data_IF_284250175465
#
_entry.id   IF_284250175465
#
_cell.length_a   1.000
_cell.length_b   1.000
_cell.length_c   1.000
_cell.angle_alpha   90.00
_cell.angle_beta   90.00
_cell.angle_gamma   90.00
#
_symmetry.space_group_name_H-M   'P 1'
#
loop_
_entity.id
_entity.type
_entity.pdbx_description
1 polymer ?
#
# COMPACT_ATOMS: atom_id res chain seq x y z
N UNK A 1 0.72 40.96 -33.97
CA UNK A 1 1.43 39.95 -34.15
C UNK A 1 1.52 38.90 -32.73
N UNK A 2 0.68 37.97 -32.71
CA UNK A 2 1.35 36.59 -31.69
C UNK A 2 2.62 36.85 -31.57
N UNK A 3 3.25 37.00 -30.75
CA UNK A 3 4.70 36.98 -30.25
C UNK A 3 4.89 35.78 -30.02
N UNK A 4 4.08 34.77 -30.06
CA UNK A 4 4.48 33.65 -30.34
C UNK A 4 3.77 32.35 -30.91
N UNK A 5 3.49 32.73 -32.17
CA UNK A 5 1.80 31.91 -32.86
C UNK A 5 2.98 30.85 -33.21
N UNK A 6 4.46 30.39 -33.42
CA UNK A 6 4.99 29.03 -33.51
C UNK A 6 4.56 27.49 -32.41
N UNK A 7 3.82 28.50 -31.25
CA UNK A 7 3.48 27.52 -30.53
C UNK A 7 2.09 26.78 -30.29
N UNK A 8 1.23 27.72 -31.61
CA UNK A 8 -0.05 27.21 -32.16
C UNK A 8 0.35 25.95 -33.23
N UNK A 9 1.50 25.56 -33.64
CA UNK A 9 1.15 25.15 -35.10
C UNK A 9 2.15 23.67 -34.77
N UNK A 10 2.73 23.19 -33.68
CA UNK A 10 3.51 22.24 -33.67
C UNK A 10 3.20 20.92 -32.70
N UNK A 11 3.62 19.96 -33.43
CA UNK A 11 3.11 18.61 -32.56
C UNK A 11 3.94 18.02 -31.83
N UNK A 12 3.07 17.60 -30.49
CA UNK A 12 4.19 17.06 -29.08
C UNK A 12 5.62 16.53 -29.12
N UNK A 13 5.58 15.80 -30.41
CA UNK A 13 7.10 14.85 -30.33
C UNK A 13 7.93 16.11 -30.85
N UNK A 14 7.36 17.11 -31.91
CA UNK A 14 8.50 18.44 -32.02
C UNK A 14 9.38 18.92 -31.01
N UNK A 15 8.48 19.17 -29.86
CA UNK A 15 8.54 19.06 -28.46
C UNK A 15 9.80 19.04 -27.57
N UNK A 16 9.19 17.61 -27.89
CA UNK A 16 10.22 16.62 -26.89
C UNK A 16 11.71 16.38 -27.60
N UNK A 17 11.89 16.98 -29.01
CA UNK A 17 12.60 16.53 -29.60
C UNK A 17 13.78 18.19 -29.82
N UNK A 18 13.01 18.91 -30.01
CA UNK A 18 13.67 20.32 -29.19
C UNK A 18 13.95 20.46 -27.96
N UNK A 19 13.12 20.05 -26.92
CA UNK A 19 13.74 19.98 -25.49
C UNK A 19 15.11 18.96 -25.23
N UNK A 20 15.64 17.76 -25.94
CA UNK A 20 16.56 17.29 -25.78
C UNK A 20 17.26 18.10 -26.94
N UNK A 21 17.18 18.85 -27.69
CA UNK A 21 18.70 19.71 -27.86
C UNK A 21 18.96 20.65 -27.37
N UNK A 22 17.47 21.44 -26.69
CA UNK A 22 18.30 22.10 -26.00
C UNK A 22 19.01 21.37 -24.61
N UNK A 23 18.61 20.59 -24.07
CA UNK A 23 19.15 20.20 -22.86
C UNK A 23 20.95 19.72 -22.93
N UNK A 24 21.05 19.50 -23.96
CA UNK A 24 22.65 19.11 -24.79
C UNK A 24 23.30 20.76 -25.32
N UNK A 25 22.63 21.19 -26.28
CA UNK A 25 22.85 22.80 -26.27
C UNK A 25 21.99 23.28 -26.94
N UNK A 26 22.11 24.57 -25.46
CA UNK A 26 20.90 25.37 -25.36
C UNK A 26 20.76 26.49 -26.90
N UNK A 27 22.54 27.00 -27.12
CA UNK A 27 22.44 28.02 -28.54
C UNK A 27 22.52 27.41 -29.17
N UNK A 28 21.81 26.16 -29.56
CA UNK A 28 21.79 25.75 -31.11
C UNK A 28 19.56 25.97 -31.14
N UNK A 29 19.19 26.35 -30.52
CA UNK A 29 17.90 26.48 -30.89
C UNK A 29 17.33 28.21 -31.03
N UNK A 30 16.67 28.31 -31.61
CA UNK A 30 16.29 29.96 -32.01
C UNK A 30 15.82 30.76 -30.93
N UNK A 31 16.22 31.50 -30.53
CA UNK A 31 16.00 32.37 -28.80
C UNK A 31 14.87 32.52 -28.50
N UNK A 32 13.70 32.08 -29.46
CA UNK A 32 11.85 31.99 -29.06
C UNK A 32 11.80 30.85 -27.99
N UNK A 33 12.65 29.52 -28.68
CA UNK A 33 12.53 28.30 -27.91
C UNK A 33 13.59 28.13 -26.80
N UNK A 34 14.84 28.97 -27.05
CA UNK A 34 15.60 28.95 -25.80
C UNK A 34 15.02 29.44 -24.30
N UNK A 35 14.35 30.65 -24.35
CA UNK A 35 13.69 31.22 -23.63
C UNK A 35 12.11 30.24 -23.62
N UNK A 36 11.74 29.75 -24.20
CA UNK A 36 10.70 28.78 -24.03
C UNK A 36 11.15 27.58 -23.00
N UNK A 37 12.00 26.98 -22.96
CA UNK A 37 12.46 25.95 -21.99
C UNK A 37 13.80 25.88 -21.18
N UNK A 38 13.88 27.59 -20.99
CA UNK A 38 14.25 28.19 -19.65
C UNK A 38 13.40 29.00 -19.08
N UNK A 39 12.26 29.23 -19.28
CA UNK A 39 10.93 29.52 -18.48
C UNK A 39 10.51 28.18 -17.81
N UNK A 40 10.30 27.11 -18.39
CA UNK A 40 9.94 26.05 -18.51
C UNK A 40 10.63 25.28 -17.16
N UNK A 41 11.91 25.55 -17.64
CA UNK A 41 13.03 24.62 -16.23
C UNK A 41 13.08 25.27 -15.22
N UNK A 42 13.07 27.13 -15.09
CA UNK A 42 12.80 27.70 -14.17
C UNK A 42 11.43 27.48 -13.23
N UNK A 43 10.17 27.30 -14.14
CA UNK A 43 9.20 26.87 -13.82
C UNK A 43 9.02 25.54 -13.15
N UNK A 44 10.17 24.55 -13.38
CA UNK A 44 10.29 23.50 -12.76
C UNK A 44 11.30 23.58 -11.28
N UNK A 45 12.40 24.51 -11.38
CA UNK A 45 13.24 24.59 -10.46
C UNK A 45 12.36 25.61 -9.39
N UNK A 46 11.39 26.38 -9.77
CA UNK A 46 10.31 26.73 -8.90
C UNK A 46 9.12 26.27 -8.29
N UNK A 47 9.02 24.76 -8.31
CA UNK A 47 8.37 23.89 -7.77
C UNK A 47 9.62 23.11 -6.60
N UNK A 48 10.87 23.34 -7.07
CA UNK A 48 12.12 22.57 -5.98
C UNK A 48 11.87 23.87 -5.15
N UNK A 49 12.06 25.20 -5.18
CA UNK A 49 11.92 26.39 -3.99
C UNK A 49 10.52 26.04 -3.09
N UNK A 50 10.59 25.51 -2.49
CA UNK A 50 9.68 24.77 -1.06
C UNK A 50 10.59 25.86 -0.08
N UNK A 51 10.87 26.38 -0.54
CA UNK A 51 12.28 27.85 0.82
C UNK A 51 11.44 28.83 0.89
N UNK A 52 10.18 29.23 0.59
CA UNK A 52 9.16 30.03 1.15
C UNK A 52 10.28 31.76 0.25
N UNK A 53 9.73 32.30 -0.76
CA UNK A 53 9.58 32.91 -1.55
C UNK A 53 8.40 34.17 -2.30
N UNK A 54 7.88 34.37 -2.88
CA UNK A 54 6.25 34.38 -3.69
C UNK A 54 6.47 34.45 -5.02
N UNK A 55 5.71 33.32 -5.99
CA UNK A 55 5.18 33.63 -7.33
C UNK A 55 4.59 34.83 -7.23
N UNK A 56 4.39 35.82 -8.37
CA UNK A 56 3.37 37.03 -8.38
C UNK A 56 1.65 36.49 -8.97
N UNK A 57 0.84 36.98 -8.44
CA UNK A 57 -0.42 36.24 -8.26
C UNK A 57 -0.67 36.42 -9.90
N UNK A 58 0.10 36.93 -11.09
CA UNK A 58 -0.63 37.31 -12.25
C UNK A 58 -0.40 36.94 -13.63
N UNK A 59 0.65 35.78 -12.91
CA UNK A 59 0.95 34.96 -14.24
C UNK A 59 2.37 35.15 -14.93
N UNK A 60 3.28 36.47 -14.70
CA UNK A 60 3.98 36.98 -15.10
C UNK A 60 5.62 36.47 -14.74
N UNK A 61 5.95 36.02 -16.25
CA UNK A 61 7.64 35.40 -15.71
C UNK A 61 8.68 36.56 -16.00
N UNK A 62 9.58 36.85 -15.28
CA UNK A 62 10.55 38.09 -15.72
C UNK A 62 11.91 37.41 -16.55
N UNK A 63 11.70 37.88 -17.89
CA UNK A 63 13.16 37.38 -18.41
C UNK A 63 14.07 38.18 -17.59
N UNK A 64 15.52 37.47 -18.30
CA UNK A 64 17.18 38.30 -18.13
C UNK A 64 17.38 39.55 -18.28
N UNK A 65 16.55 39.89 -19.55
CA UNK A 65 16.71 41.26 -19.70
C UNK A 65 15.52 42.37 -18.99
N UNK A 66 14.90 41.92 -18.19
CA UNK A 66 13.55 42.72 -17.05
C UNK A 66 12.23 42.94 -17.95
N UNK A 67 12.11 42.63 -19.37
CA UNK A 67 10.56 42.22 -19.77
C UNK A 67 10.05 41.25 -19.34
N UNK A 68 8.80 41.70 -18.87
CA UNK A 68 7.68 40.58 -18.19
C UNK A 68 6.95 39.79 -19.24
N UNK A 69 6.75 38.45 -19.58
CA UNK A 69 6.43 38.04 -20.22
C UNK A 69 5.24 37.11 -20.12
N UNK A 70 3.77 37.08 -20.80
CA UNK A 70 2.49 36.85 -20.36
C UNK A 70 2.29 35.61 -20.76
N UNK A 71 2.10 34.70 -19.81
CA UNK A 71 2.26 32.99 -20.66
C UNK A 71 0.32 32.84 -21.33
N UNK A 72 0.19 32.16 -22.31
CA UNK A 72 -1.23 32.37 -22.89
C UNK A 72 -1.91 31.41 -21.50
N UNK A 73 -3.28 32.41 -21.28
CA UNK A 73 -3.77 31.52 -20.34
C UNK A 73 -4.30 30.27 -20.23
N UNK A 74 -4.41 29.56 -21.41
CA UNK A 74 -4.74 28.28 -22.37
C UNK A 74 -3.55 27.35 -21.56
N UNK A 75 -2.16 27.85 -21.68
CA UNK A 75 -0.91 26.83 -20.97
C UNK A 75 -0.46 27.21 -20.21
N UNK A 76 -1.35 28.31 -18.91
CA UNK A 76 -0.86 28.20 -17.50
C UNK A 76 -2.08 27.44 -16.82
N UNK A 77 -3.23 26.79 -17.56
CA UNK A 77 -4.22 26.51 -17.30
C UNK A 77 -3.74 24.80 -17.26
N UNK A 78 -3.14 24.23 -18.26
CA UNK A 78 -2.74 23.44 -18.57
C UNK A 78 -1.54 22.40 -17.18
N UNK A 79 -0.44 24.00 -17.03
CA UNK A 79 0.02 23.61 -15.89
C UNK A 79 -0.84 23.53 -14.40
N UNK A 80 -1.84 24.14 -14.50
CA UNK A 80 -2.50 23.87 -13.04
C UNK A 80 -3.36 22.65 -13.21
N UNK A 81 -3.39 21.81 -14.17
CA UNK A 81 -4.20 20.65 -14.02
C UNK A 81 -2.43 19.57 -14.30
N UNK A 82 -1.36 19.69 -14.30
CA UNK A 82 -0.67 18.81 -14.08
C UNK A 82 -0.22 18.84 -12.57
N UNK A 83 -0.52 20.17 -12.19
CA UNK A 83 0.01 20.28 -10.65
C UNK A 83 -1.39 19.50 -10.01
N UNK A 84 -2.63 19.54 -10.35
CA UNK A 84 -3.56 18.74 -9.61
C UNK A 84 -3.19 17.29 -9.79
N UNK A 85 -2.89 16.69 -10.76
CA UNK A 85 -2.46 15.65 -10.78
C UNK A 85 -1.62 15.09 -10.00
N UNK A 86 -0.44 15.82 -9.91
CA UNK A 86 0.44 15.32 -9.01
C UNK A 86 0.33 15.48 -7.24
N UNK A 87 -0.86 16.62 -7.16
CA UNK A 87 -1.52 16.62 -5.59
C UNK A 87 -2.26 15.56 -5.32
N UNK A 88 -3.14 14.82 -6.24
CA UNK A 88 -3.94 13.10 -6.29
C UNK A 88 -2.92 12.19 -6.24
N UNK A 89 -1.48 12.25 -6.94
CA UNK A 89 -0.17 11.05 -6.62
C UNK A 89 0.12 11.40 -5.40
N UNK A 90 0.16 12.16 -4.87
CA UNK A 90 1.30 12.72 -3.76
C UNK A 90 0.44 12.45 -2.69
N UNK A 91 -0.53 12.96 -2.56
CA UNK A 91 -2.07 13.47 -1.15
C UNK A 91 -3.10 12.61 -1.04
N UNK A 92 -3.16 11.87 -2.61
CA UNK A 92 -5.12 11.35 -2.63
C UNK A 92 -5.24 10.34 -1.74
N UNK A 93 -4.08 9.70 -1.06
CA UNK A 93 -4.31 8.23 0.28
C UNK A 93 -4.80 9.32 1.45
N UNK A 94 -4.83 10.18 1.41
CA UNK A 94 -5.27 11.60 2.99
C UNK A 94 -6.85 11.21 2.25
N UNK A 95 -7.64 11.02 1.39
CA UNK A 95 -8.60 11.17 1.05
C UNK A 95 -9.62 10.40 0.85
N UNK A 96 -8.77 8.62 0.79
CA UNK A 96 -9.53 7.76 0.66
C UNK A 96 -10.90 7.26 1.33
N UNK A 97 -11.76 6.10 1.26
CA UNK A 97 -12.85 5.44 1.81
C UNK A 97 -12.13 4.40 2.20
N UNK A 98 -10.93 4.71 2.98
CA UNK A 98 -10.34 3.33 3.07
C UNK A 98 -11.10 2.71 4.72
N UNK A 99 -11.99 3.83 5.79
CA UNK A 99 -12.05 3.29 7.01
C UNK A 99 -13.47 2.99 7.07
N UNK A 100 -14.28 1.52 7.66
CA UNK A 100 -15.00 1.27 8.01
C UNK A 100 -15.77 1.88 8.24
N UNK A 101 -15.72 2.15 10.06
CA UNK A 101 -16.23 2.15 11.39
C UNK A 101 -16.22 3.38 11.37
N UNK A 102 -15.16 4.30 11.20
CA UNK A 102 -14.44 5.66 11.75
C UNK A 102 -14.90 6.41 10.65
N UNK A 103 -15.06 8.21 10.93
CA UNK A 103 -15.03 9.21 9.88
C UNK A 103 -13.65 9.09 9.80
N UNK A 104 -13.09 9.62 8.53
CA UNK A 104 -11.82 9.67 8.26
C UNK A 104 -11.36 11.19 8.36
N UNK A 105 -10.42 11.54 9.58
CA UNK A 105 -9.31 12.54 9.01
C UNK A 105 -9.93 14.06 7.91
N UNK A 106 -9.64 14.90 8.87
CA UNK A 106 -9.85 16.23 7.54
C UNK A 106 -8.29 16.48 7.41
N UNK A 107 -8.11 16.77 6.13
CA UNK A 107 -7.09 17.10 5.78
C UNK A 107 -7.19 18.44 5.14
N UNK A 108 -6.19 19.17 5.14
CA UNK A 108 -5.97 21.12 4.39
C UNK A 108 -4.91 21.08 3.69
N UNK A 109 -4.05 21.57 2.53
CA UNK A 109 -5.19 22.15 1.46
C UNK A 109 -6.10 20.58 0.86
N UNK A 110 -7.10 20.65 0.65
CA UNK A 110 -7.92 19.74 -0.32
C UNK A 110 -7.74 19.64 -1.40
N UNK A 111 -8.20 18.44 -2.32
CA UNK A 111 -7.91 18.09 -3.39
C UNK A 111 -8.56 19.39 -4.49
N UNK A 112 -9.65 19.96 -3.77
CA UNK A 112 -10.29 20.92 -4.59
C UNK A 112 -9.93 21.86 -5.69
N UNK A 113 -10.03 21.66 -6.49
CA UNK A 113 -9.33 22.59 -7.92
C UNK A 113 -9.07 24.19 -7.80
N UNK A 114 -9.95 25.28 -6.63
CA UNK A 114 -9.52 26.12 -6.78
C UNK A 114 -7.80 26.21 -5.82
N UNK A 115 -7.74 25.31 -5.11
CA UNK A 115 -6.00 25.46 -4.75
C UNK A 115 -5.36 25.01 -5.44
N UNK A 116 -5.77 24.67 -6.57
CA UNK A 116 -4.78 24.88 -8.06
C UNK A 116 -4.68 25.94 -9.13
N UNK A 117 -5.43 26.81 -8.73
CA UNK A 117 -5.97 28.13 -9.36
C UNK A 117 -6.55 27.86 -10.90
N UNK A 118 -7.55 26.63 -10.72
CA UNK A 118 -8.76 26.09 -10.84
C UNK A 118 -9.99 26.69 -10.86
N UNK A 119 -11.07 26.71 -11.45
CA UNK A 119 -12.34 27.13 -11.58
C UNK A 119 -13.51 25.90 -12.03
N UNK A 120 -14.72 26.49 -11.53
CA UNK A 120 -15.82 25.51 -12.02
C UNK A 120 -16.10 25.80 -13.75
N UNK A 121 -15.60 27.06 -14.16
CA UNK A 121 -15.58 27.07 -15.59
C UNK A 121 -14.70 26.71 -16.63
N UNK A 122 -13.73 25.81 -15.72
CA UNK A 122 -12.35 25.12 -16.25
C UNK A 122 -12.88 23.61 -16.81
N UNK A 123 -14.24 23.33 -16.11
CA UNK A 123 -14.49 21.52 -15.78
C UNK A 123 -15.00 21.28 -16.98
N UNK A 124 -15.22 21.43 -17.88
CA UNK A 124 -15.53 21.46 -19.61
C UNK A 124 -14.39 21.48 -20.59
N UNK A 125 -13.07 22.30 -20.15
CA UNK A 125 -12.56 22.60 -20.89
C UNK A 125 -11.60 20.95 -20.85
N UNK A 126 -11.39 21.06 -22.24
CA UNK A 126 -10.42 20.16 -22.52
C UNK A 126 -9.08 19.98 -22.79
N UNK A 127 -8.10 19.19 -21.94
CA UNK A 127 -6.59 19.59 -21.70
C UNK A 127 -6.22 18.07 -21.94
N UNK A 128 -4.41 18.83 -22.66
CA UNK A 128 -3.72 17.52 -23.13
C UNK A 128 -3.36 16.74 -21.74
N UNK A 129 -3.05 17.24 -21.06
CA UNK A 129 -2.65 16.68 -19.29
C UNK A 129 -3.15 15.50 -19.36
N UNK A 130 -4.23 15.06 -19.61
CA UNK A 130 -4.89 13.36 -19.38
C UNK A 130 -4.01 12.28 -20.48
N UNK A 131 -3.44 13.04 -21.07
CA UNK A 131 -2.63 11.37 -21.96
C UNK A 131 -1.51 11.50 -20.63
N UNK A 132 -1.28 12.11 -19.98
CA UNK A 132 -0.42 11.74 -18.57
C UNK A 132 -1.00 10.36 -17.63
N UNK A 133 -1.97 10.69 -17.38
CA UNK A 133 -3.09 9.58 -17.09
C UNK A 133 -3.35 8.07 -18.05
N UNK A 134 -2.79 8.86 -19.23
CA UNK A 134 -3.01 6.94 -20.62
C UNK A 134 -4.80 7.77 -20.73
N UNK A 135 -4.92 7.83 -20.60
CA UNK A 135 -6.85 8.76 -20.99
C UNK A 135 -6.82 9.60 -22.16
N UNK A 136 -5.92 9.76 -22.61
CA UNK A 136 -6.09 10.65 -23.43
C UNK A 136 -6.17 12.40 -23.33
N UNK A 137 -6.47 12.93 -24.32
CA UNK A 137 -6.91 14.27 -24.50
C UNK A 137 -8.23 14.55 -23.71
N UNK A 138 -8.64 15.28 -22.32
CA UNK A 138 -9.92 14.89 -21.85
C UNK A 138 -10.25 16.02 -21.00
N UNK A 139 -11.19 16.23 -20.87
CA UNK A 139 -11.77 17.53 -19.78
C UNK A 139 -11.68 17.10 -18.79
N UNK A 140 -11.10 18.80 -18.08
CA UNK A 140 -10.94 18.64 -16.78
C UNK A 140 -11.84 17.88 -15.61
N UNK A 141 -13.32 17.82 -15.95
CA UNK A 141 -13.70 16.88 -15.02
C UNK A 141 -13.49 15.34 -15.04
N UNK A 142 -13.21 15.10 -16.36
CA UNK A 142 -13.02 13.23 -17.01
C UNK A 142 -11.63 13.24 -16.05
N UNK A 143 -10.89 14.20 -16.19
CA UNK A 143 -9.44 13.78 -15.58
C UNK A 143 -9.42 14.49 -13.98
N UNK A 144 -10.53 14.43 -13.08
CA UNK A 144 -10.70 14.51 -11.49
C UNK A 144 -11.75 13.14 -11.45
N UNK A 145 -12.59 12.86 -12.40
CA UNK A 145 -13.38 11.94 -11.54
C UNK A 145 -11.97 10.21 -12.20
N UNK A 146 -11.52 10.44 -13.04
CA UNK A 146 -10.44 9.27 -13.29
C UNK A 146 -9.59 9.33 -11.81
N UNK A 147 -8.81 10.22 -11.44
CA UNK A 147 -8.13 10.89 -10.65
C UNK A 147 -8.62 10.55 -9.18
N UNK A 148 -10.05 10.60 -8.78
CA UNK A 148 -10.57 10.11 -7.52
C UNK A 148 -10.61 8.69 -7.62
N UNK A 149 -11.07 8.03 -8.70
CA UNK A 149 -11.19 6.66 -8.74
C UNK A 149 -9.78 6.26 -8.57
N UNK A 150 -8.68 6.41 -9.14
CA UNK A 150 -7.26 5.96 -9.00
C UNK A 150 -6.79 5.81 -7.52
N UNK A 151 -6.96 7.44 -7.27
CA UNK A 151 -6.16 7.67 -5.55
C UNK A 151 -7.07 7.70 -4.19
N UNK A 152 -8.55 8.22 -4.34
CA UNK A 152 -9.00 8.61 -3.30
C UNK A 152 -10.60 7.99 -3.07
N UNK A 153 -10.64 6.18 -3.67
CA UNK A 153 -11.42 5.47 -3.27
C UNK A 153 -11.02 4.37 -1.79
N UNK A 154 -11.62 2.58 -2.82
CA UNK A 154 -11.49 2.03 -1.48
C UNK A 154 -9.57 1.76 -1.24
N UNK A 155 -8.71 2.08 -1.97
CA UNK A 155 -6.91 1.82 -1.72
C UNK A 155 -6.52 3.42 -2.03
N UNK A 156 -5.69 3.97 -0.79
CA UNK A 156 -4.77 4.80 -0.86
C UNK A 156 -3.57 4.02 -1.50
N UNK A 157 -2.18 4.89 -2.23
CA UNK A 157 -1.24 4.31 -2.52
C UNK A 157 0.16 5.60 -2.28
N UNK A 158 0.67 5.51 -1.21
CA UNK A 158 2.15 5.96 -1.10
C UNK A 158 3.36 5.76 -1.56
N UNK A 159 3.76 6.56 -2.59
CA UNK A 159 4.43 5.88 -3.60
C UNK A 159 5.70 6.92 -3.76
N UNK A 160 5.21 8.17 -4.37
CA UNK A 160 5.95 9.28 -4.95
C UNK A 160 6.98 9.79 -4.41
N UNK A 161 7.24 9.06 -3.40
CA UNK A 161 9.00 9.97 -2.59
C UNK A 161 10.01 8.43 -2.96
N UNK A 162 9.53 7.70 -4.08
CA UNK A 162 10.39 6.67 -4.54
C UNK A 162 11.13 7.36 -4.93
N UNK A 163 12.51 6.99 -5.46
CA UNK A 163 13.28 8.39 -6.07
C UNK A 163 13.98 7.48 -7.83
N UNK A 164 13.30 6.36 -8.17
CA UNK A 164 13.74 5.46 -8.97
C UNK A 164 12.37 5.62 -10.00
N UNK A 165 12.69 6.23 -11.21
CA UNK A 165 11.71 6.65 -11.64
C UNK A 165 10.92 5.30 -12.43
N UNK A 166 11.75 4.47 -13.09
CA UNK A 166 11.37 3.34 -13.43
C UNK A 166 10.05 2.47 -12.23
N UNK A 167 10.39 2.96 -11.34
CA UNK A 167 9.68 2.41 -10.11
C UNK A 167 7.94 3.09 -9.92
N UNK A 168 8.61 3.91 -10.33
CA UNK A 168 7.12 5.39 -10.11
C UNK A 168 6.23 4.97 -11.10
N UNK A 169 6.74 5.03 -12.63
CA UNK A 169 6.13 4.22 -13.73
C UNK A 169 5.40 3.14 -13.83
N UNK A 170 5.89 2.74 -13.68
CA UNK A 170 5.37 1.05 -13.22
C UNK A 170 4.23 1.24 -12.42
N UNK A 171 4.46 1.73 -10.94
CA UNK A 171 2.93 1.69 -10.17
C UNK A 171 2.20 2.36 -11.12
N UNK A 172 2.75 3.75 -11.55
CA UNK A 172 1.17 4.53 -12.40
C UNK A 172 0.59 3.58 -13.64
N UNK A 173 1.51 3.08 -14.16
CA UNK A 173 0.95 2.25 -15.32
C UNK A 173 0.29 0.90 -14.96
N UNK A 174 0.18 0.67 -13.64
CA UNK A 174 -0.46 -0.62 -13.45
C UNK A 174 -1.93 -0.21 -12.76
N UNK A 175 -2.17 1.57 -11.92
CA UNK A 175 -2.67 1.92 -11.32
C UNK A 175 -3.84 2.54 -12.72
N UNK A 176 -3.34 2.84 -13.44
CA UNK A 176 -3.88 3.40 -14.86
C UNK A 176 -5.14 2.23 -15.70
N UNK A 177 -4.35 1.49 -15.38
CA UNK A 177 -4.94 -0.03 -16.21
C UNK A 177 -6.43 -0.18 -15.84
N UNK A 178 -6.74 -0.46 -14.50
CA UNK A 178 -8.24 -0.26 -14.21
C UNK A 178 -8.90 0.79 -13.12
N UNK A 179 -8.27 1.82 -12.88
CA UNK A 179 -8.33 2.83 -12.16
C UNK A 179 -8.32 2.61 -10.98
N UNK A 180 -7.48 1.08 -10.49
CA UNK A 180 -7.09 0.81 -9.43
C UNK A 180 -8.22 0.54 -8.81
N UNK A 181 -9.03 -0.46 -9.55
CA UNK A 181 -10.29 -0.86 -9.09
C UNK A 181 -10.24 -2.60 -9.57
N UNK A 182 -10.52 -3.86 -9.04
CA UNK A 182 -10.17 -4.40 -9.86
C UNK A 182 -11.05 -5.26 -10.52
N UNK A 183 -10.52 -6.19 -11.67
CA UNK A 183 -11.55 -6.40 -12.71
C UNK A 183 -11.66 -8.37 -12.73
N UNK A 184 -12.34 -8.53 -11.62
CA UNK A 184 -12.43 -10.05 -11.28
C UNK A 184 -14.11 -10.70 -11.82
N UNK A 185 -13.58 -12.02 -12.02
CA UNK A 185 -14.73 -12.69 -12.68
C UNK A 185 -15.53 -13.38 -11.35
N UNK A 186 -16.74 -13.61 -12.17
CA UNK A 186 -17.53 -14.30 -11.08
C UNK A 186 -17.07 -15.20 -10.05
N UNK A 187 -16.50 -16.17 -10.96
CA UNK A 187 -15.49 -17.68 -10.30
C UNK A 187 -14.41 -16.89 -9.39
N UNK A 188 -13.74 -16.09 -9.74
CA UNK A 188 -12.58 -15.59 -8.76
C UNK A 188 -13.44 -14.94 -7.43
N UNK A 189 -14.80 -13.82 -7.59
CA UNK A 189 -15.14 -13.40 -6.98
C UNK A 189 -15.77 -14.54 -5.82
N UNK A 190 -16.40 -15.65 -6.06
CA UNK A 190 -16.75 -17.03 -5.66
C UNK A 190 -15.68 -17.66 -4.21
N UNK A 191 -14.62 -17.65 -4.98
CA UNK A 191 -13.29 -18.28 -4.49
C UNK A 191 -13.02 -17.28 -3.44
N UNK A 192 -12.78 -16.06 -3.62
CA UNK A 192 -12.48 -15.01 -2.77
C UNK A 192 -13.42 -14.97 -1.43
N UNK A 193 -14.87 -15.25 -1.67
CA UNK A 193 -16.03 -15.52 -0.64
C UNK A 193 -15.83 -16.57 -0.07
N UNK A 194 -15.81 -17.72 -0.57
CA UNK A 194 -14.95 -18.77 0.03
C UNK A 194 -14.18 -18.61 0.83
N UNK A 195 -13.11 -18.06 0.73
CA UNK A 195 -12.26 -18.07 1.81
C UNK A 195 -12.84 -16.96 2.73
N UNK A 196 -13.32 -16.40 2.87
CA UNK A 196 -13.80 -15.08 3.73
C UNK A 196 -14.67 -15.81 4.41
N UNK A 197 -15.88 -17.13 3.95
CA UNK A 197 -16.61 -17.73 4.52
C UNK A 197 -15.93 -19.06 5.26
N UNK A 198 -15.00 -19.38 5.25
CA UNK A 198 -13.87 -20.28 5.51
C UNK A 198 -13.44 -19.26 6.86
N UNK A 199 -12.97 -18.26 7.23
CA UNK A 199 -13.04 -17.41 7.92
C UNK A 199 -13.91 -16.98 8.92
N UNK A 200 -14.57 -16.58 8.25
CA UNK A 200 -15.92 -16.30 9.56
C UNK A 200 -16.72 -17.52 10.24
N UNK A 201 -16.86 -18.71 9.62
CA UNK A 201 -17.21 -19.86 10.29
C UNK A 201 -16.51 -20.10 11.23
N UNK A 202 -14.83 -20.31 10.83
CA UNK A 202 -14.10 -20.87 12.37
C UNK A 202 -13.85 -19.68 13.49
N UNK A 203 -14.22 -18.39 13.22
CA UNK A 203 -14.22 -17.81 14.01
C UNK A 203 -15.67 -17.52 15.10
N UNK A 204 -16.55 -17.86 14.44
CA UNK A 204 -17.83 -18.36 14.62
C UNK A 204 -17.92 -19.18 15.72
N UNK A 205 -17.51 -20.17 14.94
CA UNK A 205 -17.26 -21.70 15.35
C UNK A 205 -16.73 -21.66 17.43
N UNK A 206 -15.24 -21.34 17.12
CA UNK A 206 -14.45 -20.90 18.07
C UNK A 206 -15.11 -20.22 19.45
N UNK A 207 -15.88 -18.78 18.91
CA UNK A 207 -17.14 -18.25 19.66
C UNK A 207 -18.00 -18.79 20.55
N UNK A 208 -19.03 -19.59 19.77
CA UNK A 208 -19.93 -20.34 20.18
C UNK A 208 -19.55 -20.98 21.49
N UNK A 209 -18.04 -22.32 20.92
CA UNK A 209 -17.58 -23.93 21.31
C UNK A 209 -17.07 -23.16 22.33
N UNK A 210 -16.07 -22.41 22.30
CA UNK A 210 -14.71 -22.12 23.84
C UNK A 210 -14.79 -20.52 24.17
N UNK A 211 -16.15 -20.43 25.09
CA UNK A 211 -16.55 -19.26 25.70
C UNK A 211 -15.46 -18.89 26.40
N UNK A 212 -15.18 -17.68 26.33
CA UNK A 212 -14.51 -16.98 27.41
C UNK A 212 -13.10 -17.24 27.19
N UNK A 213 -12.76 -18.04 26.81
CA UNK A 213 -11.18 -18.77 26.18
C UNK A 213 -10.29 -17.54 25.11
N UNK A 214 -9.12 -17.57 25.11
CA UNK A 214 -8.06 -16.47 24.82
C UNK A 214 -8.26 -16.95 23.04
N UNK A 215 -8.87 -16.46 22.22
CA UNK A 215 -8.56 -17.17 20.72
C UNK A 215 -7.49 -15.59 19.90
N UNK A 216 -8.06 -14.15 20.32
CA UNK A 216 -7.12 -13.02 19.43
C UNK A 216 -7.89 -13.23 18.28
N UNK A 217 -9.42 -12.92 18.10
CA UNK A 217 -10.57 -13.28 17.00
C UNK A 217 -9.59 -12.41 15.80
N UNK A 218 -9.85 -13.24 14.45
CA UNK A 218 -9.45 -11.81 13.79
C UNK A 218 -10.67 -10.90 13.01
N UNK A 219 -12.06 -11.48 13.96
CA UNK A 219 -13.19 -10.60 13.60
C UNK A 219 -12.91 -9.31 13.37
N UNK A 220 -13.72 -8.57 12.11
CA UNK A 220 -13.14 -7.49 11.51
C UNK A 220 -12.05 -6.67 11.08
N UNK A 221 -11.55 -8.19 10.42
CA UNK A 221 -10.19 -8.11 9.54
C UNK A 221 -10.22 -9.30 8.62
N UNK A 222 -10.92 -10.09 8.94
CA UNK A 222 -11.03 -11.35 7.84
C UNK A 222 -10.49 -11.32 6.45
N UNK A 223 -10.78 -10.17 6.16
CA UNK A 223 -9.69 -10.03 4.70
C UNK A 223 -8.43 -10.72 4.24
N UNK A 224 -7.49 -10.72 5.58
CA UNK A 224 -6.19 -11.16 5.87
C UNK A 224 -6.06 -12.60 5.36
N UNK A 225 -7.18 -13.43 5.25
CA UNK A 225 -7.51 -14.97 4.92
C UNK A 225 -6.97 -15.12 3.37
N UNK A 226 -8.32 -14.22 2.49
CA UNK A 226 -7.79 -14.21 0.98
C UNK A 226 -6.62 -13.50 0.43
N UNK A 227 -6.19 -12.08 0.86
CA UNK A 227 -4.80 -11.40 0.58
C UNK A 227 -3.67 -12.38 0.73
N UNK A 228 -3.55 -13.28 1.97
CA UNK A 228 -2.81 -14.75 2.35
C UNK A 228 -2.96 -15.44 1.04
N UNK A 229 -4.49 -15.70 0.58
CA UNK A 229 -4.38 -16.75 -0.15
C UNK A 229 -3.72 -16.44 -1.58
N UNK A 230 -4.17 -15.27 -1.79
CA UNK A 230 -3.87 -14.82 -3.57
C UNK A 230 -2.54 -14.71 -3.58
N UNK A 231 -1.48 -14.27 -2.65
CA UNK A 231 -0.49 -13.86 -2.28
C UNK A 231 0.33 -15.42 -3.16
N UNK A 232 -0.11 -16.24 -1.99
CA UNK A 232 0.48 -17.88 -2.14
C UNK A 232 0.30 -18.47 -3.13
N UNK A 233 -1.26 -18.52 -4.14
CA UNK A 233 -1.48 -18.80 -5.05
C UNK A 233 -1.04 -17.99 -6.30
N UNK A 234 -0.33 -16.89 -6.56
CA UNK A 234 -0.04 -16.14 -6.98
C UNK A 234 1.55 -16.36 -7.12
N UNK A 235 1.97 -16.17 -6.32
CA UNK A 235 3.25 -16.24 -5.76
C UNK A 235 3.63 -18.06 -6.46
N UNK A 236 3.27 -18.68 -5.94
CA UNK A 236 3.59 -20.48 -6.36
C UNK A 236 3.57 -20.52 -8.31
N UNK A 237 1.99 -19.32 -8.80
CA UNK A 237 2.30 -19.15 -10.24
C UNK A 237 3.52 -18.87 -11.02
N UNK A 238 4.59 -17.45 -9.75
CA UNK A 238 5.80 -16.92 -10.62
C UNK A 238 6.67 -17.64 -10.23
N UNK A 239 6.58 -18.86 -9.42
CA UNK A 239 7.81 -19.52 -9.35
C UNK A 239 8.11 -19.66 -8.01
N UNK A 240 7.65 -19.04 -7.00
CA UNK A 240 7.82 -19.13 -5.36
C UNK A 240 7.40 -20.69 -5.25
N UNK A 241 8.19 -20.95 -4.01
CA UNK A 241 8.55 -22.59 -3.52
C UNK A 241 8.48 -22.48 -1.58
N UNK A 242 9.03 -21.72 -1.79
CA UNK A 242 9.30 -21.43 -0.15
C UNK A 242 9.00 -20.14 0.44
N UNK A 243 7.82 -20.15 1.34
CA UNK A 243 6.84 -19.16 2.04
C UNK A 243 7.50 -19.24 3.45
N UNK A 244 8.13 -18.32 4.10
CA UNK A 244 8.62 -18.34 5.22
C UNK A 244 7.36 -16.81 6.16
N UNK A 245 6.44 -16.94 6.80
CA UNK A 245 5.87 -16.26 7.90
C UNK A 245 6.44 -16.04 9.25
N UNK A 246 6.21 -14.61 9.46
CA UNK A 246 5.88 -14.20 10.93
C UNK A 246 4.64 -13.56 11.30
N UNK A 247 4.23 -13.99 12.02
CA UNK A 247 2.93 -12.83 12.67
C UNK A 247 2.61 -13.17 14.23
N UNK A 248 2.02 -11.95 14.74
CA UNK A 248 1.37 -12.35 15.72
C UNK A 248 0.47 -12.92 16.56
N UNK A 249 0.09 -12.73 17.41
CA UNK A 249 -1.36 -13.43 17.84
C UNK A 249 -2.84 -13.12 17.05
N UNK A 250 -2.88 -12.06 16.51
CA UNK A 250 -3.87 -11.82 15.71
C UNK A 250 -4.61 -12.68 14.23
N UNK A 251 -5.63 -13.42 15.08
CA UNK A 251 -6.18 -14.34 13.63
C UNK A 251 -5.41 -15.30 13.51
N UNK A 252 -4.32 -15.79 14.20
CA UNK A 252 -3.40 -16.56 13.99
C UNK A 252 -4.06 -18.31 13.75
N UNK A 253 -4.82 -18.42 14.48
CA UNK A 253 -5.43 -19.85 14.45
C UNK A 253 -6.49 -19.84 13.65
N UNK A 254 -6.95 -18.79 12.65
CA UNK A 254 -7.46 -18.80 11.41
C UNK A 254 -6.61 -19.18 10.14
N UNK A 255 -4.95 -18.26 10.12
CA UNK A 255 -4.36 -18.30 9.41
C UNK A 255 -3.77 -19.71 9.60
N UNK A 256 -3.47 -20.57 10.44
CA UNK A 256 -2.84 -21.34 10.86
C UNK A 256 -4.09 -22.70 9.66
N UNK A 257 -5.07 -22.25 9.82
CA UNK A 257 -6.36 -23.75 9.75
C UNK A 257 -6.75 -23.22 8.12
N UNK A 258 -6.56 -22.15 7.83
CA UNK A 258 -7.48 -21.61 6.47
C UNK A 258 -6.26 -21.43 5.45
N UNK A 259 -4.94 -20.97 6.01
CA UNK A 259 -4.08 -20.87 5.06
C UNK A 259 -2.67 -22.02 5.35
N UNK A 260 -2.71 -22.59 6.75
CA UNK A 260 -1.48 -23.14 6.58
C UNK A 260 -2.09 -25.33 6.56
N UNK A 261 -3.07 -25.16 6.56
CA UNK A 261 -3.91 -26.40 6.48
C UNK A 261 -4.03 -27.33 7.96
N UNK A 262 -3.80 -26.90 8.97
CA UNK A 262 -3.38 -27.38 10.24
C UNK A 262 -4.44 -27.93 10.94
N UNK A 263 -4.93 -29.01 11.33
CA UNK A 263 -6.68 -29.42 10.65
C UNK A 263 -7.17 -28.78 12.37
N UNK A 264 -8.49 -28.43 11.96
CA UNK A 264 -9.24 -27.77 12.87
C UNK A 264 -9.67 -29.09 14.12
N UNK A 265 -9.27 -30.11 14.24
CA UNK A 265 -9.23 -31.21 15.25
C UNK A 265 -7.89 -30.93 16.15
N UNK A 266 -6.68 -30.89 15.56
CA UNK A 266 -5.59 -30.32 16.41
C UNK A 266 -5.48 -28.94 17.58
N UNK A 267 -6.13 -27.61 16.11
CA UNK A 267 -6.47 -26.66 17.10
C UNK A 267 -7.06 -26.80 18.18
N UNK A 268 -8.44 -27.28 18.13
CA UNK A 268 -9.62 -28.00 18.97
C UNK A 268 -8.74 -28.72 20.01
N UNK A 269 -8.34 -29.38 20.00
CA UNK A 269 -7.41 -30.09 21.20
C UNK A 269 -6.77 -29.01 21.83
N UNK A 270 -6.07 -28.28 21.64
CA UNK A 270 -5.39 -27.34 22.06
C UNK A 270 -6.35 -25.95 22.98
N UNK A 271 -7.71 -26.38 22.58
CA UNK A 271 -8.59 -25.89 23.23
C UNK A 271 -9.06 -26.71 24.58
N UNK A 272 -8.76 -28.28 24.35
CA UNK A 272 -9.56 -28.99 25.58
C UNK A 272 -8.36 -29.25 26.34
N UNK A 273 -7.05 -28.89 26.22
CA UNK A 273 -6.14 -29.08 27.29
C UNK A 273 -5.15 -30.33 27.21
N UNK A 274 -5.07 -30.86 26.17
CA UNK A 274 -4.22 -32.40 25.91
C UNK A 274 -2.73 -31.38 26.68
N UNK A 275 -2.11 -32.35 27.58
CA UNK A 275 -0.85 -32.41 28.02
C UNK A 275 -0.17 -32.85 26.90
N UNK A 276 1.28 -32.27 26.78
CA UNK A 276 2.19 -32.79 25.62
C UNK A 276 2.77 -33.83 26.18
N UNK A 277 2.73 -35.18 25.40
CA UNK A 277 3.27 -36.43 25.61
C UNK A 277 4.67 -36.13 25.64
N UNK A 278 5.70 -35.27 25.35
CA UNK A 278 6.25 -35.20 25.05
C UNK A 278 7.70 -34.61 26.71
N UNK A 279 7.89 -35.64 27.32
CA UNK A 279 8.36 -35.07 28.26
C UNK A 279 10.00 -33.98 28.53
N UNK A 280 10.30 -33.64 27.01
CA UNK A 280 10.91 -32.54 26.93
C UNK A 280 10.36 -31.24 26.49
N UNK A 281 9.55 -31.03 26.27
CA UNK A 281 8.67 -29.96 26.17
C UNK A 281 7.53 -29.18 27.09
N UNK A 282 8.33 -27.73 27.87
CA UNK A 282 7.64 -27.04 28.65
C UNK A 282 5.92 -26.84 28.33
N UNK A 283 6.01 -26.76 26.94
CA UNK A 283 4.86 -26.39 26.20
C UNK A 283 5.14 -24.53 25.86
N UNK A 284 3.91 -23.64 25.42
CA UNK A 284 4.17 -22.47 24.69
C UNK A 284 2.14 -22.60 24.30
N UNK A 285 1.99 -21.12 24.42
CA UNK A 285 0.41 -21.08 24.07
C UNK A 285 0.24 -21.18 22.79
N UNK A 286 -1.00 -22.11 22.14
CA UNK A 286 -1.63 -22.29 20.84
C UNK A 286 -0.55 -21.34 20.04
N UNK A 287 -1.23 -19.83 20.30
CA UNK A 287 -0.99 -19.06 19.48
C UNK A 287 0.45 -18.29 19.24
N UNK A 288 1.26 -19.47 19.92
CA UNK A 288 2.74 -18.98 19.38
C UNK A 288 3.73 -19.93 18.84
N UNK A 289 2.99 -21.24 18.82
CA UNK A 289 3.69 -22.72 18.17
C UNK A 289 4.02 -22.08 16.66
N UNK A 290 4.64 -22.61 16.01
CA UNK A 290 4.86 -22.94 14.73
C UNK A 290 4.35 -24.16 14.12
N UNK A 291 4.07 -23.60 12.28
CA UNK A 291 3.73 -24.91 12.01
C UNK A 291 4.26 -24.92 10.42
N UNK A 292 5.02 -26.54 10.35
CA UNK A 292 5.49 -26.57 8.70
C UNK A 292 4.35 -27.32 7.45
N UNK A 293 3.93 -27.01 6.86
CA UNK A 293 3.41 -27.27 6.20
C UNK A 293 3.55 -27.83 4.44
N UNK A 294 3.22 -28.35 3.78
CA UNK A 294 3.19 -28.60 2.06
C UNK A 294 1.63 -28.45 1.59
N UNK A 295 1.22 -27.46 0.76
CA UNK A 295 0.03 -27.21 0.01
C UNK A 295 0.17 -27.22 -1.42
N UNK A 296 -0.77 -27.85 -1.64
CA UNK A 296 -0.97 -27.78 -3.53
C UNK A 296 -2.25 -26.47 -3.51
N UNK A 297 -1.57 -26.02 -4.51
CA UNK A 297 -2.38 -24.66 -5.22
C UNK A 297 -3.08 -24.96 -6.27
N UNK A 298 -4.17 -24.08 -6.48
CA UNK A 298 -5.35 -24.23 -7.28
C UNK A 298 -4.78 -24.80 -8.48
N UNK A 299 -3.39 -23.93 -9.01
CA UNK A 299 -3.00 -24.38 -10.12
C UNK A 299 -2.24 -25.96 -10.25
N UNK A 300 -2.16 -26.74 -9.02
CA UNK A 300 -1.24 -28.16 -8.72
C UNK A 300 0.19 -27.75 -8.38
N UNK A 301 0.35 -26.82 -8.51
CA UNK A 301 1.77 -26.13 -7.69
C UNK A 301 2.32 -26.64 -6.46
N UNK A 302 3.26 -26.82 -6.05
CA UNK A 302 3.70 -27.49 -4.49
C UNK A 302 4.49 -26.60 -4.12
N UNK A 303 4.25 -25.79 -3.10
CA UNK A 303 4.58 -24.76 -1.95
C UNK A 303 4.90 -25.57 -0.59
N UNK A 304 6.08 -25.30 0.09
CA UNK A 304 6.44 -25.29 1.31
C UNK A 304 6.29 -23.99 2.07
N UNK A 305 5.66 -24.23 3.05
CA UNK A 305 4.89 -22.97 4.15
C UNK A 305 5.41 -23.38 5.49
N UNK A 306 6.71 -22.37 6.29
CA UNK A 306 6.55 -22.37 7.63
C UNK A 306 6.00 -21.14 8.24
N UNK A 307 5.51 -21.29 9.25
CA UNK A 307 4.75 -19.97 10.09
C UNK A 307 6.03 -20.42 11.48
N UNK A 308 6.77 -19.22 11.39
CA UNK A 308 8.11 -19.13 12.80
C UNK A 308 6.85 -19.41 13.92
N UNK A 309 7.41 -19.73 15.01
CA UNK A 309 6.96 -19.70 16.50
C UNK A 309 7.54 -18.53 17.07
N UNK A 310 6.81 -17.66 17.51
CA UNK A 310 7.18 -17.02 18.17
C UNK A 310 7.16 -16.19 19.72
N UNK A 311 7.53 -15.55 20.81
CA UNK A 311 6.85 -15.36 21.69
C UNK A 311 5.63 -14.39 21.95
N UNK A 312 5.93 -13.66 22.89
CA UNK A 312 4.40 -12.69 22.93
C UNK A 312 5.12 -11.17 22.77
N UNK A 313 6.10 -11.36 22.92
CA UNK A 313 6.73 -9.69 22.42
C UNK A 313 6.81 -9.76 21.29
N UNK A 314 5.87 -8.74 21.00
CA UNK A 314 5.57 -8.33 19.47
C UNK A 314 6.68 -7.83 18.57
N UNK A 315 6.57 -8.08 17.26
CA UNK A 315 7.66 -7.44 16.43
C UNK A 315 9.19 -8.79 16.34
N UNK A 316 9.40 -9.26 17.24
CA UNK A 316 10.70 -9.88 17.26
C UNK A 316 10.80 -11.26 16.68
N UNK A 317 10.03 -11.51 16.20
CA UNK A 317 9.63 -12.75 14.93
C UNK A 317 10.31 -12.15 13.93
N UNK A 318 10.38 -11.05 13.31
CA UNK A 318 10.51 -10.67 12.04
C UNK A 318 11.53 -10.73 11.85
N UNK A 319 12.83 -10.61 12.60
CA UNK A 319 14.27 -10.85 12.41
C UNK A 319 14.94 -12.28 12.03
N UNK A 320 13.91 -13.20 12.97
CA UNK A 320 14.17 -14.38 12.70
C UNK A 320 13.40 -15.18 11.36
N UNK A 321 12.21 -14.00 11.03
CA UNK A 321 11.97 -14.90 9.72
C UNK A 321 12.59 -14.95 8.32
N UNK A 322 13.39 -13.37 8.42
CA UNK A 322 13.97 -12.89 7.34
C UNK A 322 15.54 -13.60 7.35
N UNK A 323 16.27 -14.36 9.01
CA UNK A 323 17.18 -14.83 8.86
C UNK A 323 16.80 -15.93 8.14
N UNK A 324 15.65 -17.11 8.58
CA UNK A 324 15.10 -18.21 8.06
C UNK A 324 14.90 -18.45 6.65
N UNK A 325 14.33 -17.11 6.14
CA UNK A 325 14.45 -17.21 4.50
C UNK A 325 15.17 -16.82 4.14
N UNK A 326 16.60 -15.84 4.20
CA UNK A 326 18.00 -15.91 3.94
C UNK A 326 18.94 -16.97 4.28
N UNK A 327 18.73 -18.12 5.04
CA UNK A 327 19.48 -19.38 5.09
C UNK A 327 18.48 -19.97 4.03
N UNK A 328 17.33 -20.12 3.73
CA UNK A 328 16.50 -20.94 2.95
C UNK A 328 17.39 -20.38 1.66
N UNK A 329 17.41 -19.11 1.36
CA UNK A 329 17.92 -18.53 0.18
C UNK A 329 19.45 -19.43 0.03
N UNK A 330 20.50 -18.89 0.84
CA UNK A 330 21.56 -19.38 0.76
C UNK A 330 21.53 -20.74 0.80
N UNK A 331 21.23 -21.67 1.03
CA UNK A 331 21.33 -23.08 1.26
C UNK A 331 20.19 -24.18 0.47
N UNK A 332 19.38 -23.56 -0.27
CA UNK A 332 18.63 -24.73 -0.90
C UNK A 332 18.31 -23.65 -1.94
N UNK A 333 18.22 -22.63 -2.54
CA UNK A 333 17.66 -21.57 -3.67
C UNK A 333 18.33 -20.84 -4.39
N UNK A 334 20.22 -21.02 -4.23
CA UNK A 334 21.26 -19.93 -4.41
C UNK A 334 21.21 -19.54 -5.82
N UNK A 335 20.60 -20.56 -6.70
CA UNK A 335 20.48 -19.74 -8.04
C UNK A 335 19.37 -18.63 -8.35
N UNK A 336 18.35 -18.89 -7.79
CA UNK A 336 16.99 -17.92 -7.45
C UNK A 336 16.50 -17.54 -6.16
N UNK A 337 17.01 -16.66 -5.10
CA UNK A 337 16.43 -16.15 -4.13
C UNK A 337 15.43 -15.83 -4.11
N UNK A 338 14.71 -15.55 -5.23
CA UNK A 338 13.24 -15.33 -5.64
C UNK A 338 12.26 -16.68 -4.82
N UNK A 339 12.77 -17.72 -4.91
CA UNK A 339 11.84 -18.66 -4.96
C UNK A 339 11.61 -19.11 -3.19
N UNK A 340 12.08 -17.76 -2.21
CA UNK A 340 11.70 -18.10 -1.35
C UNK A 340 11.30 -16.56 -0.85
N UNK A 341 10.29 -16.93 -0.22
CA UNK A 341 8.83 -15.29 -0.39
C UNK A 341 8.80 -15.08 1.71
N UNK A 342 9.67 -13.96 2.10
CA UNK A 342 8.96 -13.55 3.59
C UNK A 342 7.84 -13.31 3.49
N UNK A 343 7.41 -13.46 4.56
CA UNK A 343 5.54 -12.65 4.69
C UNK A 343 5.67 -12.48 6.27
N UNK A 344 5.52 -10.94 6.70
CA UNK A 344 5.17 -10.87 7.88
C UNK A 344 3.91 -10.08 8.05
N UNK A 345 3.09 -10.35 9.27
CA UNK A 345 1.91 -10.10 9.59
C UNK A 345 2.37 -9.08 11.08
N UNK A 346 1.41 -7.47 10.92
CA UNK A 346 1.91 -7.09 11.82
C UNK A 346 0.20 -6.43 12.76
N UNK A 347 0.56 -6.04 13.69
CA UNK A 347 -0.52 -5.05 14.86
C UNK A 347 -0.46 -3.99 14.56
N UNK A 348 -0.85 -2.74 14.12
CA UNK A 348 -0.71 -1.24 14.19
C UNK A 348 -0.07 -0.82 15.11
N UNK A 349 -0.45 -1.16 16.59
CA UNK A 349 0.66 -0.34 17.63
C UNK A 349 1.74 -0.62 17.62
N UNK A 350 1.79 -1.85 17.32
CA UNK A 350 3.25 -2.79 17.71
C UNK A 350 4.41 -2.44 16.15
N UNK A 351 3.64 -2.31 15.01
CA UNK A 351 4.93 -1.85 14.13
C UNK A 351 4.91 -0.47 13.74
N UNK A 352 4.12 0.18 14.53
CA UNK A 352 4.57 1.90 14.85
C UNK A 352 6.05 1.91 16.00
N UNK A 353 5.43 0.76 16.90
CA UNK A 353 6.02 1.70 18.32
C UNK A 353 6.89 0.54 18.74
N UNK A 354 7.95 -0.56 18.20
CA UNK A 354 8.66 -1.09 18.03
C UNK A 354 9.91 -1.21 17.70
N UNK A 355 10.69 -0.47 18.24
CA UNK A 355 12.50 -0.58 17.40
C UNK A 355 12.71 -1.28 16.38
N UNK A 356 12.72 -3.13 16.98
CA UNK A 356 13.22 -3.88 16.13
C UNK A 356 12.09 -3.90 14.60
N UNK A 357 11.32 -3.46 14.09
CA UNK A 357 10.84 -3.15 12.94
C UNK A 357 11.58 -2.75 12.05
N UNK A 358 11.83 -0.85 12.69
CA UNK A 358 12.99 -0.23 11.79
C UNK A 358 14.48 -0.94 11.87
N UNK A 359 14.71 -1.55 12.71
CA UNK A 359 16.04 -2.21 12.63
C UNK A 359 15.80 -3.24 11.22
N UNK A 360 15.09 -4.20 11.02
CA UNK A 360 14.47 -5.40 10.17
C UNK A 360 14.33 -4.53 9.29
N UNK A 361 13.42 -3.34 8.92
CA UNK A 361 12.82 -2.69 7.51
C UNK A 361 14.54 -2.36 6.84
N UNK A 362 14.88 -1.19 8.16
CA UNK A 362 16.46 -0.93 7.36
C UNK A 362 17.93 -2.12 6.97
N UNK A 363 17.44 -3.27 7.32
CA UNK A 363 18.43 -3.90 6.65
C UNK A 363 18.19 -4.58 5.62
N UNK A 364 16.82 -4.38 4.79
CA UNK A 364 16.18 -5.03 4.00
C UNK A 364 17.06 -5.43 2.48
N UNK A 365 18.36 -4.70 2.24
CA UNK A 365 18.83 -4.25 0.83
C UNK A 365 20.51 -4.45 1.72
N UNK A 366 20.63 -4.69 2.64
CA UNK A 366 22.20 -4.98 3.35
C UNK A 366 22.42 -6.39 2.28
N UNK A 367 23.87 -6.45 2.27
CA UNK A 367 24.41 -7.48 1.19
C UNK A 367 24.27 -9.07 2.22
N UNK A 368 24.47 -8.86 3.70
CA UNK A 368 23.89 -9.92 4.61
C UNK A 368 22.48 -10.17 5.27
N UNK A 369 21.84 -9.49 4.86
CA UNK A 369 20.97 -9.51 5.58
C UNK A 369 19.31 -9.27 4.08
N UNK A 370 19.49 -9.04 3.20
CA UNK A 370 18.62 -9.26 1.85
C UNK A 370 17.98 -10.15 1.63
N UNK A 371 16.78 -10.26 1.53
CA UNK A 371 16.05 -11.22 1.15
C UNK A 371 15.12 -10.93 -0.10
N UNK A 372 15.79 -10.70 -0.92
CA UNK A 372 14.63 -10.03 -1.83
C UNK A 372 13.51 -9.39 -2.11
N UNK A 373 13.29 -8.44 -0.83
CA UNK A 373 11.87 -8.04 -0.49
C UNK A 373 11.47 -8.78 0.27
N UNK A 374 10.32 -8.15 1.30
CA UNK A 374 9.12 -8.44 2.17
C UNK A 374 7.98 -8.29 1.23
N UNK A 375 6.58 -8.58 2.23
CA UNK A 375 5.53 -8.35 1.63
C UNK A 375 5.09 -8.31 3.41
N UNK A 376 5.00 -7.35 3.66
CA UNK A 376 4.34 -6.66 4.82
C UNK A 376 2.46 -6.25 4.80
N UNK A 377 1.95 -7.04 5.86
CA UNK A 377 0.78 -6.99 6.30
C UNK A 377 -0.03 -6.15 7.22
N UNK A 378 -0.09 -5.37 7.73
CA UNK A 378 -0.50 -4.71 9.18
C UNK A 378 -2.13 -4.89 9.19
N UNK A 379 -2.48 -5.64 10.11
CA UNK A 379 -3.62 -5.77 10.62
C UNK A 379 -4.41 -4.54 11.54
N UNK A 380 -4.55 -3.88 10.36
CA UNK A 380 -4.84 -1.97 11.11
C UNK A 380 -6.43 -2.01 11.47
N UNK A 381 -6.57 -2.35 12.81
CA UNK A 381 -7.70 -2.77 13.81
C UNK A 381 -7.93 -0.99 14.46
N UNK A 382 -6.97 -0.14 14.28
CA UNK A 382 -6.79 1.51 15.15
C UNK A 382 -6.77 1.39 16.43
N UNK A 383 -6.39 0.08 17.27
CA UNK A 383 -6.05 0.06 18.32
C UNK A 383 -5.60 -0.67 19.08
N UNK A 384 -4.49 -0.43 19.74
CA UNK A 384 -3.24 -1.19 20.66
C UNK A 384 -3.79 -1.59 22.07
N UNK A 385 -4.32 -3.10 22.02
CA UNK A 385 -5.12 -3.24 23.69
C UNK A 385 -6.55 -2.58 24.04
N UNK A 386 -5.98 -0.98 24.70
CA UNK A 386 -6.98 -0.05 24.94
C UNK A 386 -6.56 1.15 24.41
N UNK A 387 -5.21 1.46 23.69
CA UNK A 387 -5.03 2.67 23.64
C UNK A 387 -5.83 2.88 21.98
N UNK A 388 -5.49 4.35 21.87
CA UNK A 388 -6.31 4.95 20.55
C UNK A 388 -5.11 4.78 19.91
N UNK A 389 -4.80 4.58 18.50
CA UNK A 389 -3.95 5.06 17.25
C UNK A 389 -3.09 6.41 17.36
N UNK A 390 -4.38 7.50 18.19
CA UNK A 390 -3.66 8.65 17.86
C UNK A 390 -2.39 9.30 19.24
N UNK A 391 -2.31 8.08 20.20
CA UNK A 391 -1.70 7.78 21.27
C UNK A 391 -0.68 6.54 21.15
N UNK A 392 -0.56 5.88 19.49
CA UNK A 392 0.58 4.69 19.68
C UNK A 392 1.53 5.49 18.81
N UNK A 393 1.38 6.60 18.26
CA UNK A 393 2.44 6.78 17.02
C UNK A 393 2.67 8.36 16.93
N UNK A 394 3.31 9.09 16.52
CA UNK A 394 3.52 10.47 15.94
C UNK A 394 3.09 10.52 14.38
N UNK A 395 3.47 9.75 13.92
CA UNK A 395 3.38 9.55 12.22
C UNK A 395 1.66 9.64 11.71
N UNK A 396 1.21 9.80 10.89
CA UNK A 396 0.04 9.79 10.11
C UNK A 396 -0.51 8.24 10.17
N UNK A 397 0.99 7.45 9.27
CA UNK A 397 0.37 5.84 9.27
C UNK A 397 0.92 5.13 9.77
N UNK A 398 0.70 3.71 10.76
CA UNK A 398 1.71 3.08 11.38
C UNK A 398 2.58 2.22 10.14
N UNK A 399 2.43 2.43 9.12
CA UNK A 399 3.22 2.05 8.03
C UNK A 399 4.51 2.98 7.12
N UNK A 400 4.77 4.47 8.26
CA UNK A 400 5.38 5.10 8.08
C UNK A 400 6.73 4.75 8.14
N UNK A 401 7.35 3.67 9.35
CA UNK A 401 8.80 2.85 8.85
C UNK A 401 8.89 2.67 7.48
N UNK A 402 8.24 1.88 6.96
CA UNK A 402 8.60 1.72 5.83
C UNK A 402 8.97 2.98 4.76
N UNK A 403 8.57 3.75 4.54
CA UNK A 403 9.67 4.78 3.99
C UNK A 403 10.80 6.01 4.28
N UNK A 404 11.40 5.06 5.28
CA UNK A 404 12.80 4.85 5.63
C UNK A 404 13.78 3.75 4.26
N UNK A 405 13.28 2.75 3.31
CA UNK A 405 13.33 2.10 2.48
C UNK A 405 13.01 2.34 1.22
N UNK A 406 12.44 3.93 1.04
CA UNK A 406 11.45 4.22 0.08
C UNK A 406 10.55 2.90 -0.65
N UNK A 407 9.96 2.24 0.19
CA UNK A 407 8.60 1.07 0.05
C UNK A 407 7.98 1.84 -0.09
N UNK A 408 6.88 1.34 -1.20
CA UNK A 408 5.04 1.71 -1.51
C UNK A 408 4.69 0.64 -0.59
N UNK A 409 3.17 1.65 -0.04
CA UNK A 409 2.48 1.60 0.97
C UNK A 409 1.24 1.60 0.20
N UNK A 410 0.40 0.39 0.12
CA UNK A 410 -1.03 0.62 -0.10
C UNK A 410 -2.05 0.61 1.27
N UNK A 411 -2.84 1.28 1.58
CA UNK A 411 -3.84 1.71 2.59
C UNK A 411 -5.53 1.04 1.92
N UNK A 412 -5.35 -0.24 2.01
CA UNK A 412 -6.83 -0.89 1.98
C UNK A 412 -8.00 -0.67 2.63
N UNK A 413 -9.52 -0.12 2.80
CA UNK A 413 -10.40 -0.83 2.69
C UNK A 413 -10.57 -2.33 3.15
N UNK A 414 -10.28 -2.69 4.76
CA UNK A 414 -10.34 -4.16 4.94
C UNK A 414 -12.07 -4.41 4.80
N UNK A 415 -13.01 -4.05 4.24
CA UNK A 415 -14.15 -4.56 4.28
C UNK A 415 -14.62 -4.83 2.74
N UNK A 416 -13.61 -3.98 1.95
CA UNK A 416 -13.58 -4.33 0.24
C UNK A 416 -12.54 -4.99 0.32
N UNK A 417 -13.06 -6.76 0.16
CA UNK A 417 -12.14 -7.79 -0.07
C UNK A 417 -11.91 -8.05 -1.39
N UNK A 418 -12.32 -7.25 -2.68
CA UNK A 418 -11.94 -7.06 -3.69
C UNK A 418 -10.65 -6.28 -3.69
N UNK A 419 -10.77 -5.29 -3.29
CA UNK A 419 -9.94 -4.15 -3.49
C UNK A 419 -8.74 -4.26 -2.38
N UNK A 420 -8.55 -5.70 -1.77
CA UNK A 420 -7.90 -6.05 -0.66
C UNK A 420 -7.16 -7.22 -1.91
N UNK A 421 -7.36 -7.89 -2.25
CA UNK A 421 -7.34 -8.90 -3.49
C UNK A 421 -6.38 -8.19 -4.12
N UNK A 422 -6.62 -7.55 -5.03
CA UNK A 422 -6.04 -6.43 -5.99
C UNK A 422 -5.21 -5.82 -5.61
N UNK A 423 -4.90 -5.46 -4.39
CA UNK A 423 -3.74 -4.73 -3.64
C UNK A 423 -2.21 -5.78 -3.22
N UNK A 424 -2.78 -6.97 -2.76
CA UNK A 424 -2.38 -8.28 -2.54
C UNK A 424 -1.49 -8.78 -3.78
N UNK A 425 -2.57 -8.71 -4.42
CA UNK A 425 -1.46 -8.91 -6.62
C UNK A 425 -0.53 -8.17 -6.58
N UNK A 426 -0.79 -6.35 -6.39
CA UNK A 426 -0.05 -5.54 -6.64
C UNK A 426 1.23 -5.52 -5.96
N UNK A 427 0.96 -5.97 -4.70
CA UNK A 427 2.32 -6.21 -3.84
C UNK A 427 3.49 -7.25 -4.24
N UNK A 428 2.84 -8.94 -4.39
CA UNK A 428 3.47 -9.85 -5.10
C UNK A 428 4.21 -9.18 -6.28
N UNK A 429 3.51 -8.30 -7.26
CA UNK A 429 4.32 -8.69 -8.70
C UNK A 429 5.13 -7.35 -8.56
N UNK A 430 4.71 -6.15 -7.58
CA UNK A 430 6.02 -5.53 -7.04
C UNK A 430 7.38 -5.90 -6.47
N UNK A 431 7.10 -6.55 -5.96
CA UNK A 431 7.94 -7.53 -4.83
C UNK A 431 9.07 -8.22 -5.75
N UNK A 432 7.91 -9.16 -6.58
CA UNK A 432 8.59 -10.25 -7.57
C UNK A 432 9.49 -9.16 -8.61
N UNK A 433 9.42 -8.42 -8.65
CA UNK A 433 9.88 -7.25 -9.92
C UNK A 433 11.54 -6.70 -9.65
N UNK A 434 11.02 -5.79 -8.58
CA UNK A 434 12.02 -4.97 -8.21
C UNK A 434 12.90 -5.63 -6.71
N UNK A 435 12.45 -6.37 -6.44
CA UNK A 435 13.34 -7.27 -5.44
C UNK A 435 13.18 -6.26 -3.91
N UNK A 436 11.94 -5.67 -3.56
CA UNK A 436 11.64 -4.93 -2.71
C UNK A 436 10.59 -4.98 -1.74
N UNK A 437 10.30 -4.61 -0.32
CA UNK A 437 9.18 -4.43 0.12
C UNK A 437 8.72 -3.72 -0.03
N UNK A 438 7.26 -4.28 0.43
CA UNK A 438 6.28 -3.70 0.24
C UNK A 438 4.92 -3.82 1.27
N UNK A 439 3.98 -2.21 1.22
CA UNK A 439 3.23 -2.29 2.73
C UNK A 439 1.96 -2.72 2.31
N UNK A 440 0.86 -3.93 2.88
CA UNK A 440 -0.09 -3.72 2.59
C UNK A 440 -0.82 -3.34 4.59
N UNK A 441 -1.82 -2.28 4.13
CA UNK A 441 -2.06 -1.43 5.21
C UNK A 441 -3.63 -2.21 5.67
N UNK A 442 -4.29 -3.11 5.79
CA UNK A 442 -5.60 -3.41 6.25
C UNK A 442 -6.01 -2.64 6.92
N UNK A 443 -7.01 -1.83 6.44
CA UNK A 443 -7.94 -0.98 7.53
C UNK A 443 -9.28 -1.42 7.90
N UNK A 444 -9.32 -2.35 9.07
CA UNK A 444 -10.15 -2.91 9.48
C UNK A 444 -11.11 -2.31 10.82
N UNK A 445 -11.33 -3.24 11.95
CA UNK A 445 -11.62 -2.94 13.53
C UNK A 445 -11.04 -4.28 14.11
N UNK A 446 -11.84 -4.08 15.43
CA UNK A 446 -11.87 -5.13 16.40
C UNK A 446 -12.89 -5.33 16.75
N UNK A 447 -14.10 -6.96 16.23
CA UNK A 447 -15.21 -6.74 17.11
C UNK A 447 -15.41 -6.78 18.69
N UNK A 448 -14.57 -7.77 18.93
CA UNK A 448 -14.43 -7.72 20.46
C UNK A 448 -13.02 -6.89 20.96
N UNK A 449 -13.64 -7.33 22.59
CA UNK A 449 -11.71 -6.67 23.28
C UNK A 449 -10.79 -7.50 22.75
N UNK A 450 -9.91 -6.52 23.34
CA UNK A 450 -8.30 -7.10 23.06
C UNK A 450 -8.56 -9.06 23.32
N UNK A 451 -8.60 -9.43 24.47
CA UNK A 451 -8.72 -10.43 24.18
C UNK A 451 -10.55 -10.82 24.00
N UNK A 452 -11.59 -11.93 24.30
CA UNK A 452 -12.95 -12.02 24.47
C UNK A 452 -13.38 -12.28 25.78
N UNK A 453 -12.53 -11.85 27.20
CA UNK A 453 -12.79 -11.65 28.03
C UNK A 453 -12.54 -10.26 28.52
N UNK A 454 -12.24 -9.25 27.64
CA UNK A 454 -12.20 -7.87 28.50
C UNK A 454 -13.33 -7.10 27.42
N UNK A 455 -13.71 -6.07 28.30
CA UNK A 455 -14.76 -5.11 28.46
C UNK A 455 -14.37 -3.95 27.43
N UNK A 456 -14.03 -3.64 26.19
CA UNK A 456 -13.32 -2.75 25.37
C UNK A 456 -14.26 -1.50 25.26
N UNK A 457 -15.89 -1.15 25.71
CA UNK A 457 -16.31 -0.19 25.65
C UNK A 457 -15.84 0.83 27.26
N UNK A 458 -15.44 0.00 28.21
CA UNK A 458 -14.49 1.15 28.73
C UNK A 458 -13.55 2.27 28.55
N UNK A 459 -12.74 2.14 27.66
CA UNK A 459 -11.90 2.59 26.98
C UNK A 459 -12.35 3.62 25.82
N UNK A 460 -13.10 2.81 24.90
CA UNK A 460 -13.58 2.91 23.38
C UNK A 460 -15.25 2.46 23.42
N UNK A 461 -15.44 3.53 23.92
CA UNK A 461 -17.00 3.28 23.71
C UNK A 461 -17.75 3.66 22.22
N UNK A 462 -17.27 5.23 22.10
CA UNK A 462 -17.84 5.29 20.61
C UNK A 462 -17.22 4.64 19.54
N UNK A 463 -16.13 3.97 19.65
CA UNK A 463 -15.69 2.92 18.59
C UNK A 463 -16.55 1.73 18.30
N UNK A 464 -16.42 1.47 19.92
CA UNK A 464 -17.77 -0.17 19.43
C UNK A 464 -18.99 0.35 19.45
N UNK A 465 -19.64 1.39 19.85
CA UNK A 465 -20.61 1.60 19.15
C UNK A 465 -20.97 1.79 17.83
N UNK A 466 -20.09 1.96 17.30
CA UNK A 466 -20.33 1.74 15.68
C UNK A 466 -19.90 0.79 15.41
N UNK A 467 -18.62 0.03 15.94
CA UNK A 467 -19.19 -1.58 14.83
C UNK A 467 -19.98 -1.78 15.72
N UNK A 468 -20.71 -1.95 16.92
CA UNK A 468 -21.90 -2.47 17.16
C UNK A 468 -23.22 -2.57 15.78
N UNK A 469 -22.83 -1.48 15.02
CA UNK A 469 -24.09 -1.34 13.98
C UNK A 469 -23.49 -1.61 12.53
N UNK A 470 -22.45 -1.80 12.55
CA UNK A 470 -21.88 -2.23 11.06
C UNK A 470 -22.23 -3.86 11.11
#
# INVERSE_FOLDING_TARGET
>A
MDKYSFLNAAHTSYFAELYDRYTKSPDSLEPSWRAFFQGFDFGLESSLDELDIQASKNGTVASVNGQAVELPQSLQKEFQVVKLIDGYRSRGHLFTKTNPVRQRRKYSPTLEIDNFGLSEADLDTVFDAGNTLGIGQSTLRSIIQHLESIYCDAIGVEYMYIRTPERIQWIQDWLNVNDNHPQFTPELKKGILGKLNEAVSFESFLHTKYVGQKRFSLEGGESLIPALDVIIEKAADSGVKQFVMGMAHRGRLSVLTNIFGKSPKDIFSEFDGKDYEEAIFDGDVKYHLGWTSKRETDSGKMVNMNIAPNPSHLETVNGIVEGIARAKQDHSHQENNSEVLPILVHGDAAFAGQGVVYEVVQMAKLDGYETGGTIHIVVNNQIGFTTNYLDARSSTYCTDVGKVTLSPVLHINADDVEAVVHAATFALEYRMRFKRDVFLDLLGYRKYGHNEGDEPKFTQPLLYKSISKH
#
